data_IF_261284642377
#
_entry.id   IF_261284642377
#
_cell.length_a   1.000
_cell.length_b   1.000
_cell.length_c   1.000
_cell.angle_alpha   90.00
_cell.angle_beta   90.00
_cell.angle_gamma   90.00
#
_symmetry.space_group_name_H-M   'P 1'
#
loop_
_entity.id
_entity.type
_entity.pdbx_description
1 polymer ?
#
# COMPACT_ATOMS: atom_id res chain seq x y z
N UNK A 1 19.64 -24.88 18.11
CA UNK A 1 18.78 -25.37 16.99
C UNK A 1 18.46 -23.99 17.21
N UNK A 2 18.19 -22.73 16.21
CA UNK A 2 17.99 -21.73 15.55
C UNK A 2 16.69 -22.09 14.93
N UNK A 3 15.59 -21.34 15.65
CA UNK A 3 14.30 -21.14 15.17
C UNK A 3 13.69 -20.03 14.43
N UNK A 4 13.56 -19.81 13.18
CA UNK A 4 13.27 -19.08 12.52
C UNK A 4 11.69 -18.24 12.36
N UNK A 5 11.49 -17.36 13.04
CA UNK A 5 10.19 -16.89 13.38
C UNK A 5 9.68 -15.57 12.22
N UNK A 6 9.19 -15.90 11.19
CA UNK A 6 8.66 -14.92 10.01
C UNK A 6 7.40 -14.22 10.81
N UNK A 7 7.53 -13.43 11.04
CA UNK A 7 6.48 -12.11 11.80
C UNK A 7 5.64 -11.36 9.98
N UNK A 8 4.25 -11.41 10.36
CA UNK A 8 2.96 -10.56 9.32
C UNK A 8 3.58 -9.40 10.27
N UNK A 9 4.15 -8.43 9.75
CA UNK A 9 3.87 -7.05 10.53
C UNK A 9 2.43 -6.23 10.53
N UNK A 10 1.56 -5.21 10.79
CA UNK A 10 0.40 -4.28 10.30
C UNK A 10 1.05 -3.43 10.85
N UNK A 11 1.09 -2.27 10.01
CA UNK A 11 0.84 -0.55 11.00
C UNK A 11 -0.02 0.12 10.19
N UNK A 12 -1.25 0.57 11.27
CA UNK A 12 -2.14 1.68 10.31
C UNK A 12 -2.48 2.74 11.41
N UNK A 13 -2.79 3.64 10.85
CA UNK A 13 -3.59 5.04 11.31
C UNK A 13 -4.85 4.40 12.09
N UNK A 14 -5.28 4.21 13.47
CA UNK A 14 -6.46 3.69 14.26
C UNK A 14 -6.81 4.85 14.99
N UNK A 15 -8.59 5.49 15.08
CA UNK A 15 -8.98 5.96 16.15
C UNK A 15 -8.69 5.63 17.75
N UNK A 16 -7.73 5.95 18.43
CA UNK A 16 -7.90 5.70 19.98
C UNK A 16 -9.13 6.09 20.73
N UNK A 17 -10.28 6.09 20.34
CA UNK A 17 -11.93 6.97 20.36
C UNK A 17 -13.02 5.99 20.34
N UNK A 18 -12.94 5.05 21.37
CA UNK A 18 -14.97 4.91 21.10
C UNK A 18 -15.84 6.02 20.52
N UNK A 19 -15.72 6.97 20.64
CA UNK A 19 -16.60 8.07 20.21
C UNK A 19 -16.35 8.10 18.98
N UNK A 20 -17.33 8.74 17.91
CA UNK A 20 -16.96 9.74 16.93
C UNK A 20 -16.25 10.26 16.10
N UNK A 21 -15.62 10.85 17.22
CA UNK A 21 -14.18 11.89 17.44
C UNK A 21 -13.16 10.88 16.97
N UNK A 22 -12.74 11.21 15.90
CA UNK A 22 -11.60 10.49 15.02
C UNK A 22 -10.18 10.68 15.85
N UNK A 23 -9.52 10.24 17.20
CA UNK A 23 -8.17 10.60 17.55
C UNK A 23 -7.36 9.69 16.74
N UNK A 24 -6.24 10.46 15.92
CA UNK A 24 -5.14 9.38 15.15
C UNK A 24 -4.49 8.90 16.34
N UNK A 25 -4.17 7.78 15.78
CA UNK A 25 -3.10 6.86 16.23
C UNK A 25 -2.63 6.31 15.48
N UNK A 26 -1.12 5.94 15.79
CA UNK A 26 -0.40 4.77 14.95
C UNK A 26 -0.13 3.78 15.29
N UNK A 27 -0.69 2.29 15.24
CA UNK A 27 -0.23 0.87 16.02
C UNK A 27 0.07 0.15 14.97
N UNK A 28 0.94 -0.54 15.65
CA UNK A 28 1.85 -1.59 15.10
C UNK A 28 1.48 -3.12 15.88
N UNK A 29 0.37 -3.69 15.05
CA UNK A 29 0.33 -5.68 15.13
C UNK A 29 1.36 -5.95 14.45
N UNK A 30 1.89 -7.30 15.52
CA UNK A 30 2.78 -8.34 14.63
C UNK A 30 1.55 -9.69 14.78
N UNK A 31 1.91 -10.56 13.93
CA UNK A 31 1.34 -12.35 13.81
C UNK A 31 2.28 -13.19 13.44
N UNK A 32 2.47 -14.59 14.00
CA UNK A 32 3.79 -15.17 13.56
C UNK A 32 2.80 -16.10 12.18
N UNK A 33 3.86 -16.25 11.20
CA UNK A 33 3.61 -16.90 9.80
C UNK A 33 3.73 -18.38 9.89
N UNK A 34 4.25 -18.64 10.80
CA UNK A 34 4.19 -20.35 10.55
C UNK A 34 3.05 -20.66 11.43
N UNK A 35 1.94 -20.09 11.78
CA UNK A 35 0.79 -20.45 12.64
C UNK A 35 -0.29 -21.11 10.94
N UNK A 36 -1.17 -21.93 10.80
CA UNK A 36 -2.34 -21.81 9.91
C UNK A 36 -3.00 -20.73 9.39
N UNK A 37 -3.51 -20.39 8.77
CA UNK A 37 -4.39 -19.34 8.25
C UNK A 37 -5.46 -18.94 9.03
N UNK A 38 -6.44 -20.26 9.39
CA UNK A 38 -7.82 -20.21 10.37
C UNK A 38 -7.05 -20.31 11.88
N UNK A 39 -5.68 -19.97 12.29
CA UNK A 39 -5.25 -19.63 13.42
C UNK A 39 -4.74 -17.99 13.43
N UNK A 40 -4.13 -17.76 12.27
CA UNK A 40 -3.29 -16.17 12.41
C UNK A 40 -4.69 -15.00 12.30
N UNK A 41 -5.79 -15.00 11.60
CA UNK A 41 -6.89 -14.68 11.76
C UNK A 41 -7.96 -14.02 12.65
N UNK A 42 -7.78 -15.12 13.85
CA UNK A 42 -8.45 -15.54 15.17
C UNK A 42 -7.22 -13.92 16.02
N UNK A 43 -8.23 -12.97 16.27
CA UNK A 43 -7.71 -11.78 17.28
C UNK A 43 -6.63 -12.32 18.49
N UNK A 44 -7.18 -13.51 19.13
CA UNK A 44 -5.96 -14.44 19.82
C UNK A 44 -4.81 -14.38 19.10
N UNK A 45 -4.25 -14.69 18.57
CA UNK A 45 -2.69 -14.63 17.61
C UNK A 45 -2.67 -13.03 16.79
N UNK A 46 -3.46 -11.96 17.07
CA UNK A 46 -2.95 -10.77 16.68
C UNK A 46 -2.08 -9.84 17.74
N UNK A 47 -1.03 -10.05 17.91
CA UNK A 47 -0.39 -9.37 18.56
C UNK A 47 -0.10 -7.57 18.62
N UNK A 48 -0.54 -6.93 19.37
CA UNK A 48 -0.61 -5.43 19.59
C UNK A 48 0.85 -5.76 19.88
N UNK A 49 2.03 -4.66 19.62
CA UNK A 49 2.75 -3.97 20.21
C UNK A 49 3.51 -2.45 20.39
N UNK A 50 2.90 -1.85 19.50
CA UNK A 50 2.72 -0.12 20.04
C UNK A 50 2.05 0.61 19.48
N UNK A 51 1.47 1.48 20.23
CA UNK A 51 1.18 2.81 19.98
C UNK A 51 1.02 4.06 20.32
N UNK A 52 1.43 5.19 19.06
CA UNK A 52 1.65 6.49 19.56
C UNK A 52 0.62 7.55 18.93
N UNK A 53 0.18 8.16 19.14
CA UNK A 53 -0.73 9.78 18.86
C UNK A 53 0.53 10.71 18.30
N UNK A 54 1.85 11.03 18.81
CA UNK A 54 2.86 11.58 18.73
C UNK A 54 4.04 11.00 18.00
N UNK A 55 4.44 10.18 17.93
CA UNK A 55 5.07 9.36 17.05
C UNK A 55 4.63 9.16 15.41
N UNK A 56 5.51 9.65 15.16
CA UNK A 56 5.54 9.12 13.21
C UNK A 56 4.85 7.60 13.12
N UNK A 57 4.93 7.30 11.93
CA UNK A 57 5.10 6.03 11.44
C UNK A 57 5.98 5.42 11.72
N UNK A 58 7.18 6.03 11.02
CA UNK A 58 8.61 5.68 10.95
C UNK A 58 9.67 5.20 11.90
N UNK A 59 9.29 6.60 12.97
CA UNK A 59 9.85 6.29 14.22
C UNK A 59 9.16 5.41 15.01
N UNK A 60 8.03 4.94 15.25
CA UNK A 60 7.75 3.65 15.91
C UNK A 60 8.07 2.14 15.08
N UNK A 61 8.61 2.37 13.53
CA UNK A 61 9.29 1.12 12.96
C UNK A 61 10.41 1.21 13.33
N UNK A 62 11.10 2.59 13.39
CA UNK A 62 12.51 2.55 14.09
C UNK A 62 12.67 1.73 15.24
N UNK A 63 11.70 1.98 16.02
CA UNK A 63 11.66 1.57 17.75
C UNK A 63 11.58 0.16 17.45
N UNK A 64 11.12 -0.39 16.69
CA UNK A 64 10.02 -1.86 16.24
C UNK A 64 11.72 -2.65 15.41
N UNK A 65 12.72 -2.27 14.79
CA UNK A 65 13.91 -2.30 14.44
C UNK A 65 14.97 -3.10 15.75
N UNK A 66 15.07 -2.64 16.33
CA UNK A 66 15.89 -2.12 17.87
C UNK A 66 15.68 -3.95 18.46
N UNK A 67 15.10 -4.45 18.12
CA UNK A 67 14.38 -5.48 19.34
C UNK A 67 15.51 -6.62 19.37
N UNK A 68 16.73 -6.54 19.41
CA UNK A 68 17.81 -7.68 19.30
C UNK A 68 18.09 -8.74 20.64
N UNK A 69 17.30 -9.44 20.78
CA UNK A 69 17.71 -10.30 22.13
C UNK A 69 18.55 -11.60 21.61
N UNK A 70 19.55 -12.22 22.60
CA UNK A 70 20.53 -13.55 22.15
C UNK A 70 19.31 -14.48 22.23
N UNK A 71 18.48 -15.27 21.56
CA UNK A 71 17.50 -15.65 21.84
C UNK A 71 17.62 -17.20 20.94
N UNK A 72 16.93 -18.53 20.94
CA UNK A 72 16.59 -19.80 20.35
C UNK A 72 16.44 -19.47 19.22
N UNK A 73 15.71 -17.96 18.76
CA UNK A 73 14.40 -17.27 17.95
C UNK A 73 15.07 -16.54 17.40
N UNK A 74 15.34 -16.57 15.81
CA UNK A 74 15.50 -15.64 14.94
C UNK A 74 13.78 -14.86 14.39
N UNK A 75 13.38 -13.91 14.78
CA UNK A 75 12.27 -13.18 14.36
C UNK A 75 12.70 -12.60 13.05
N UNK A 76 12.30 -12.43 11.91
CA UNK A 76 12.17 -11.28 10.49
C UNK A 76 10.67 -10.84 10.22
N UNK A 77 10.70 -9.96 9.81
CA UNK A 77 9.71 -9.51 8.83
C UNK A 77 9.66 -10.11 7.59
N UNK A 78 8.21 -10.92 7.30
CA UNK A 78 7.98 -11.71 6.39
C UNK A 78 7.28 -10.65 5.45
N UNK A 79 6.66 -9.59 5.54
CA UNK A 79 5.72 -8.43 5.40
C UNK A 79 5.41 -7.85 5.40
N UNK A 80 5.15 -6.45 5.40
CA UNK A 80 4.44 -5.41 6.09
C UNK A 80 2.81 -5.01 5.29
N UNK A 81 1.83 -5.30 6.25
CA UNK A 81 0.66 -4.83 5.60
C UNK A 81 0.39 -3.58 6.68
N UNK A 82 -0.41 -2.91 5.32
CA UNK A 82 -1.19 -1.53 5.85
C UNK A 82 -2.22 -0.89 4.78
N UNK A 83 -3.18 0.27 5.14
CA UNK A 83 -4.15 0.78 3.83
C UNK A 83 -3.05 1.32 3.25
N UNK A 84 -3.97 1.18 1.61
CA UNK A 84 -2.64 2.19 0.49
C UNK A 84 -1.70 3.05 0.60
N UNK A 85 -2.21 4.28 1.25
CA UNK A 85 -1.80 5.47 2.29
C UNK A 85 -0.52 5.45 2.85
N UNK A 86 -0.80 4.46 4.01
CA UNK A 86 0.26 3.86 4.95
C UNK A 86 1.39 3.12 3.95
N UNK A 87 1.17 2.14 3.01
CA UNK A 87 2.28 1.03 2.26
C UNK A 87 2.94 2.34 1.56
N UNK A 88 2.28 3.83 0.53
CA UNK A 88 3.42 4.99 0.35
C UNK A 88 4.20 4.90 1.11
N UNK A 89 3.81 5.65 2.62
CA UNK A 89 4.88 6.30 3.25
C UNK A 89 5.49 5.00 3.92
N UNK A 90 5.79 3.81 3.77
CA UNK A 90 6.44 2.92 4.41
C UNK A 90 7.44 2.55 2.88
N UNK A 91 6.82 2.71 2.14
CA UNK A 91 7.66 2.15 0.62
C UNK A 91 8.88 3.56 0.42
N UNK A 92 8.43 4.89 1.18
CA UNK A 92 9.31 6.23 0.83
C UNK A 92 8.64 6.38 -0.37
N UNK A 93 7.45 6.49 -0.77
CA UNK A 93 6.22 6.97 -1.87
C UNK A 93 5.55 7.86 -2.33
N UNK A 94 5.72 8.52 -3.14
CA UNK A 94 4.38 9.61 -3.03
C UNK A 94 3.20 9.76 -3.27
N UNK A 95 2.62 7.97 -3.11
CA UNK A 95 1.17 8.02 -3.51
C UNK A 95 0.54 8.30 -4.69
N UNK A 96 -0.57 7.79 -5.14
CA UNK A 96 -1.29 8.05 -6.39
C UNK A 96 -0.87 9.35 -7.73
N UNK A 97 -0.50 10.70 -6.58
CA UNK A 97 -0.41 11.67 -7.91
C UNK A 97 0.70 11.82 -8.15
N UNK A 98 1.65 11.23 -8.33
CA UNK A 98 2.94 11.47 -8.70
C UNK A 98 2.66 10.85 -10.20
N UNK A 99 3.68 11.34 -10.97
CA UNK A 99 3.84 10.25 -12.23
C UNK A 99 3.95 8.83 -12.49
N UNK A 100 5.19 7.90 -11.57
CA UNK A 100 5.00 7.12 -11.30
C UNK A 100 4.52 6.45 -10.18
N UNK A 101 3.23 5.91 -10.19
CA UNK A 101 2.68 5.60 -9.11
C UNK A 101 2.38 4.41 -8.43
N UNK A 102 3.11 3.52 -9.08
CA UNK A 102 3.07 2.43 -8.40
C UNK A 102 4.62 2.13 -7.58
N UNK A 103 4.58 1.68 -6.28
CA UNK A 103 5.38 1.51 -5.29
C UNK A 103 6.29 -0.06 -5.68
N UNK A 104 5.89 -0.52 -6.51
CA UNK A 104 6.88 -1.72 -7.16
C UNK A 104 7.19 -1.61 -8.16
N UNK A 105 7.32 -0.87 -9.22
CA UNK A 105 7.90 -1.03 -10.46
C UNK A 105 8.21 0.88 -10.88
N UNK A 106 8.59 1.10 -12.00
CA UNK A 106 8.66 2.52 -12.47
C UNK A 106 7.42 2.42 -13.46
N UNK A 107 6.34 2.08 -13.45
CA UNK A 107 5.20 2.21 -14.70
C UNK A 107 4.58 3.24 -14.11
N UNK A 108 4.36 4.40 -15.01
CA UNK A 108 3.62 5.14 -14.93
C UNK A 108 3.92 6.73 -16.09
N UNK A 109 4.40 7.87 -15.94
CA UNK A 109 4.42 9.32 -17.09
C UNK A 109 3.75 9.95 -16.56
N UNK A 110 3.66 10.84 -17.64
CA UNK A 110 2.99 12.12 -17.40
C UNK A 110 1.48 11.89 -17.46
N UNK A 111 0.52 12.79 -16.85
CA UNK A 111 -0.79 12.79 -17.23
C UNK A 111 -1.09 12.42 -18.70
N UNK A 112 -0.50 13.21 -19.41
CA UNK A 112 -0.74 13.28 -20.70
C UNK A 112 -0.75 11.97 -21.67
N UNK A 113 0.73 11.17 -21.38
CA UNK A 113 1.15 9.93 -21.79
C UNK A 113 0.37 8.90 -21.00
N UNK A 114 -0.07 8.63 -20.03
CA UNK A 114 -1.08 7.86 -19.59
C UNK A 114 -2.61 7.97 -19.77
N UNK A 115 -3.00 8.96 -20.78
CA UNK A 115 -4.11 9.19 -21.36
C UNK A 115 -4.33 8.88 -22.42
N UNK A 116 -3.05 8.52 -23.35
CA UNK A 116 -2.62 7.96 -24.66
C UNK A 116 -3.21 6.66 -24.85
N UNK A 117 -3.68 6.05 -25.71
CA UNK A 117 -3.15 4.87 -26.07
C UNK A 117 -1.93 4.05 -25.54
N UNK A 118 -1.01 4.06 -26.25
CA UNK A 118 0.49 3.69 -25.74
C UNK A 118 0.59 3.58 -24.18
N UNK A 119 0.26 5.06 -23.32
CA UNK A 119 0.65 5.28 -21.83
C UNK A 119 -0.41 4.68 -21.32
N UNK A 120 -1.34 4.44 -21.87
CA UNK A 120 -2.99 3.48 -21.13
C UNK A 120 -2.15 2.12 -20.88
N UNK A 121 -1.90 1.20 -22.21
CA UNK A 121 -1.91 0.05 -22.39
C UNK A 121 -0.73 -0.32 -21.42
N UNK A 122 0.42 0.48 -21.38
CA UNK A 122 1.81 0.29 -20.44
C UNK A 122 1.28 -0.12 -19.24
N UNK A 123 0.27 0.40 -18.43
CA UNK A 123 -0.42 0.52 -16.86
C UNK A 123 -0.52 -0.93 -16.78
N UNK A 124 -1.11 -1.81 -17.74
CA UNK A 124 -1.18 -3.42 -17.57
C UNK A 124 0.26 -4.31 -17.74
N UNK A 125 1.24 -3.78 -17.86
CA UNK A 125 2.36 -4.78 -17.74
C UNK A 125 3.23 -4.31 -16.68
N UNK A 126 3.91 -5.06 -16.44
CA UNK A 126 5.15 -4.19 -14.94
C UNK A 126 6.03 -3.83 -15.48
N UNK A 127 6.97 -2.90 -15.49
CA UNK A 127 7.70 -2.27 -15.35
C UNK A 127 9.06 -2.54 -15.15
N UNK A 128 10.23 -2.35 -14.97
CA UNK A 128 11.19 -2.27 -14.25
C UNK A 128 11.00 -2.18 -12.59
N UNK A 129 11.64 -3.25 -11.88
CA UNK A 129 10.98 -3.14 -10.51
C UNK A 129 11.68 -1.77 -9.81
N UNK A 130 11.02 -1.43 -8.52
CA UNK A 130 11.67 -0.48 -7.82
C UNK A 130 12.63 -0.44 -6.67
N UNK A 131 13.89 -0.26 -6.93
CA UNK A 131 15.17 -1.08 -5.81
C UNK A 131 15.06 -0.39 -5.01
N UNK A 132 14.96 -0.49 -3.34
CA UNK A 132 15.51 -0.34 -2.50
C UNK A 132 16.57 0.46 -2.70
N UNK A 133 17.95 0.02 -2.98
CA UNK A 133 18.63 0.98 -3.00
C UNK A 133 18.64 2.36 -3.90
N UNK A 134 18.15 2.19 -5.36
CA UNK A 134 17.60 3.20 -5.89
C UNK A 134 16.93 4.19 -4.96
N UNK A 135 15.57 4.07 -4.27
CA UNK A 135 15.03 5.04 -3.44
C UNK A 135 15.90 5.51 -2.38
N UNK A 136 16.86 4.83 -1.61
CA UNK A 136 17.76 5.14 -0.58
C UNK A 136 18.78 6.42 -1.16
N UNK A 137 19.55 6.58 -2.81
CA UNK A 137 20.04 7.06 -3.14
C UNK A 137 19.32 8.48 -3.79
N UNK A 138 17.85 8.00 -4.21
CA UNK A 138 17.40 9.47 -4.49
C UNK A 138 17.01 10.15 -3.12
N UNK A 139 16.83 9.97 -2.17
CA UNK A 139 16.50 10.48 -0.64
C UNK A 139 17.92 11.03 -0.53
N UNK A 140 19.46 10.72 -0.79
CA UNK A 140 20.49 10.72 -0.29
C UNK A 140 20.55 12.25 -1.19
N UNK A 141 20.27 12.28 -2.22
CA UNK A 141 20.24 13.24 -3.44
C UNK A 141 19.80 14.63 -2.86
N UNK A 142 18.38 13.89 -3.16
CA UNK A 142 16.81 15.09 -2.15
C UNK A 142 17.38 15.92 -0.81
N UNK A 143 18.13 15.10 -0.24
CA UNK A 143 18.66 15.84 0.97
C UNK A 143 19.84 16.55 0.53
N UNK A 144 21.05 16.23 -0.33
CA UNK A 144 22.25 16.89 -0.94
C UNK A 144 21.60 18.34 -1.47
N UNK A 145 20.63 17.98 -2.03
CA UNK A 145 20.31 19.15 -3.12
C UNK A 145 19.78 20.21 -2.02
N UNK A 146 18.98 19.98 -1.18
CA UNK A 146 18.36 20.88 -0.40
C UNK A 146 19.30 21.76 0.80
N UNK A 147 20.79 21.40 0.92
CA UNK A 147 21.37 21.58 1.48
C UNK A 147 22.77 22.91 0.67
N UNK A 148 22.13 23.13 -0.54
CA UNK A 148 22.72 23.99 -1.73
C UNK A 148 22.48 25.02 -1.60
N UNK A 149 22.95 26.32 -1.72
CA UNK A 149 22.93 27.26 -1.81
C UNK A 149 21.84 28.11 -3.16
N UNK A 150 20.35 28.34 -2.62
CA UNK A 150 19.61 28.60 -4.11
C UNK A 150 18.66 27.40 -4.72
N UNK A 151 18.92 26.53 -3.50
CA UNK A 151 17.63 25.45 -4.42
C UNK A 151 16.57 25.57 -3.92
N UNK A 152 16.03 26.50 -5.27
CA UNK A 152 14.50 26.57 -5.48
C UNK A 152 13.91 25.27 -5.74
N UNK A 153 12.44 25.44 -4.83
CA UNK A 153 11.51 24.40 -4.74
C UNK A 153 11.74 23.00 -6.43
N UNK A 154 12.37 22.68 -6.30
CA UNK A 154 12.82 21.63 -7.96
C UNK A 154 12.11 20.42 -8.35
N UNK A 155 11.14 20.91 -8.20
CA UNK A 155 9.84 19.74 -8.99
C UNK A 155 10.27 18.02 -8.17
N UNK A 156 9.59 18.11 -6.75
CA UNK A 156 9.05 16.86 -6.03
C UNK A 156 8.56 16.09 -7.17
N UNK A 157 7.69 16.32 -7.91
CA UNK A 157 6.96 15.66 -9.37
C UNK A 157 7.64 14.54 -10.16
N UNK A 158 9.21 14.46 -10.11
CA UNK A 158 9.68 13.92 -11.15
C UNK A 158 10.37 12.43 -10.84
N UNK A 159 10.34 12.43 -9.80
CA UNK A 159 11.19 11.09 -8.95
C UNK A 159 9.82 10.28 -8.02
N UNK A 160 9.03 10.54 -7.76
CA UNK A 160 7.96 9.49 -6.96
C UNK A 160 8.55 8.92 -5.68
N UNK A 161 9.79 9.05 -5.32
CA UNK A 161 10.25 8.81 -3.93
C UNK A 161 10.26 10.34 -2.99
N UNK A 162 9.28 10.29 -2.22
CA UNK A 162 9.07 11.33 -1.16
C UNK A 162 8.42 10.23 0.17
N UNK A 163 8.69 10.75 1.45
CA UNK A 163 8.00 10.07 2.88
C UNK A 163 7.67 11.37 3.68
N UNK A 164 7.16 11.16 5.01
CA UNK A 164 7.29 12.15 5.96
C UNK A 164 8.75 12.47 6.70
N UNK A 165 9.18 11.85 6.61
CA UNK A 165 10.18 11.58 7.09
C UNK A 165 11.62 12.14 6.76
N UNK A 166 11.70 11.68 5.41
CA UNK A 166 12.45 12.78 4.61
C UNK A 166 12.17 14.36 4.03
N UNK A 167 10.83 14.57 4.02
CA UNK A 167 10.31 15.99 4.38
C UNK A 167 11.17 16.82 5.54
N UNK A 168 10.99 16.08 6.71
CA UNK A 168 10.78 16.62 8.15
C UNK A 168 12.49 17.00 8.17
N UNK A 169 13.03 16.01 7.73
CA UNK A 169 14.82 16.19 7.47
C UNK A 169 14.83 17.82 6.53
N UNK A 170 14.35 17.65 5.06
CA UNK A 170 15.00 18.53 4.14
C UNK A 170 14.50 20.37 4.96
N UNK A 171 13.35 20.35 5.22
CA UNK A 171 12.70 21.49 6.54
C UNK A 171 13.45 21.59 6.85
N UNK A 172 14.11 20.65 8.38
CA UNK A 172 14.81 21.13 9.28
C UNK A 172 16.43 21.53 8.82
N UNK A 173 16.83 20.85 7.65
CA UNK A 173 17.83 21.27 6.87
C UNK A 173 17.76 23.36 6.28
N UNK A 174 16.72 22.97 5.48
CA UNK A 174 16.62 24.72 5.02
C UNK A 174 16.21 25.63 5.57
N UNK A 175 15.81 25.38 6.96
CA UNK A 175 15.89 26.33 8.19
C UNK A 175 17.05 26.55 8.62
N UNK A 176 17.92 25.81 9.20
CA UNK A 176 19.39 26.01 9.81
C UNK A 176 19.88 26.70 8.46
N UNK A 177 20.13 26.51 6.85
CA UNK A 177 20.82 26.92 6.11
C UNK A 177 20.59 28.52 6.00
N UNK A 178 19.62 28.75 6.28
CA UNK A 178 18.85 30.15 6.47
C UNK A 178 19.30 31.36 7.34
N UNK A 179 19.45 30.19 8.47
CA UNK A 179 20.07 30.93 9.68
C UNK A 179 21.52 31.00 10.01
N UNK A 180 21.88 29.98 9.06
CA UNK A 180 23.74 30.12 8.53
C UNK A 180 23.71 30.30 7.83
N UNK A 181 24.35 31.65 7.39
CA UNK A 181 24.75 32.31 5.69
C UNK A 181 26.11 31.51 5.37
N UNK A 182 26.83 30.89 5.77
CA UNK A 182 28.53 30.50 6.18
C UNK A 182 29.00 28.56 6.61
N UNK A 183 27.96 28.12 5.95
CA UNK A 183 27.62 26.67 6.88
C UNK A 183 28.13 25.43 5.64
N UNK A 184 27.88 25.43 4.27
CA UNK A 184 28.08 24.40 3.22
C UNK A 184 29.17 23.11 4.07
N UNK A 185 30.19 23.93 4.47
CA UNK A 185 31.48 22.83 4.88
C UNK A 185 31.05 22.00 6.27
N UNK A 186 30.12 22.70 7.73
CA UNK A 186 29.89 22.32 8.48
C UNK A 186 28.75 21.91 8.85
N UNK A 187 27.77 21.75 8.05
CA UNK A 187 26.78 20.93 7.45
C UNK A 187 27.24 19.75 7.19
N UNK A 188 27.79 19.81 5.29
CA UNK A 188 28.89 18.28 5.19
C UNK A 188 29.36 17.94 6.43
N UNK A 189 30.23 18.49 7.62
CA UNK A 189 30.60 17.39 8.88
C UNK A 189 30.09 17.20 9.49
N UNK A 190 28.79 17.73 9.73
CA UNK A 190 27.82 17.52 10.96
C UNK A 190 26.88 16.06 10.43
N UNK A 191 27.02 16.06 8.66
CA UNK A 191 26.08 15.22 8.39
C UNK A 191 27.21 13.70 7.30
N UNK A 192 28.11 13.61 8.20
CA UNK A 192 28.70 12.56 7.37
C UNK A 192 28.08 11.11 7.16
N UNK A 193 28.45 10.51 5.99
CA UNK A 193 27.05 9.70 5.32
C UNK A 193 26.44 8.21 6.73
N UNK A 194 27.02 8.21 7.85
CA UNK A 194 26.39 7.56 8.27
C UNK A 194 25.08 7.91 9.14
N UNK A 195 24.92 8.90 10.04
CA UNK A 195 24.33 9.98 10.19
C UNK A 195 22.99 9.98 9.20
N UNK A 196 22.77 9.91 8.06
CA UNK A 196 21.68 10.49 7.32
C UNK A 196 21.13 9.02 7.10
N UNK A 197 21.66 7.93 6.69
CA UNK A 197 21.21 6.26 7.12
C UNK A 197 20.70 6.05 7.76
N UNK A 198 21.04 6.50 9.14
CA UNK A 198 20.46 6.25 10.42
C UNK A 198 18.93 6.99 10.49
N UNK A 199 18.61 8.01 9.96
CA UNK A 199 18.20 9.20 10.05
C UNK A 199 16.74 9.10 8.88
N UNK A 200 16.72 8.19 7.72
CA UNK A 200 16.11 7.98 6.94
C UNK A 200 15.33 7.18 7.33
N UNK A 201 13.33 6.81 6.40
CA UNK A 201 12.93 5.57 6.20
C UNK A 201 13.60 4.42 6.78
N UNK A 202 13.49 4.23 8.03
CA UNK A 202 14.51 2.99 9.04
C UNK A 202 14.04 1.45 7.71
N UNK A 203 12.74 1.32 7.31
CA UNK A 203 12.33 0.44 6.44
C UNK A 203 13.35 -0.28 5.15
N UNK A 204 13.63 0.68 4.19
CA UNK A 204 15.27 0.89 3.33
C UNK A 204 16.02 0.11 3.88
N UNK A 205 16.49 0.13 5.15
CA UNK A 205 17.81 -0.57 5.62
C UNK A 205 17.57 -2.05 6.22
N UNK A 206 16.60 -2.82 5.92
CA UNK A 206 15.98 -4.24 6.42
C UNK A 206 16.92 -4.99 5.18
N UNK A 207 17.86 -4.93 4.53
CA UNK A 207 18.29 -5.42 3.30
C UNK A 207 18.52 -6.87 3.61
N UNK A 208 18.06 -7.90 2.37
CA UNK A 208 18.21 -9.05 2.55
C UNK A 208 17.60 -9.68 3.05
N UNK A 209 16.67 -9.43 4.30
CA UNK A 209 15.80 -9.83 4.53
C UNK A 209 14.05 -9.63 4.81
N UNK A 210 14.00 -7.98 4.29
CA UNK A 210 12.98 -7.62 3.86
C UNK A 210 12.59 -6.07 2.89
N UNK A 211 12.38 -6.71 1.75
CA UNK A 211 12.20 -5.65 0.31
C UNK A 211 10.91 -5.06 0.74
N UNK A 212 10.60 -3.51 0.89
CA UNK A 212 9.34 -2.62 1.21
C UNK A 212 9.01 -2.67 -0.05
N UNK A 213 9.43 -2.46 -1.32
CA UNK A 213 8.89 -2.53 -2.86
C UNK A 213 8.39 -4.33 -2.94
N UNK A 214 8.88 -4.78 -2.79
CA UNK A 214 8.00 -6.55 -3.00
C UNK A 214 7.33 -6.97 -1.80
N UNK A 215 7.78 -6.82 -0.58
CA UNK A 215 7.08 -7.66 0.32
C UNK A 215 6.33 -6.77 1.41
N UNK A 216 4.96 -6.71 0.80
CA UNK A 216 4.19 -5.39 0.66
C UNK A 216 3.00 -5.76 -0.05
N UNK A 217 2.02 -6.76 0.28
CA UNK A 217 0.85 -7.63 -0.16
C UNK A 217 -0.04 -6.28 -0.41
N UNK A 218 -0.73 -6.13 -1.65
CA UNK A 218 -1.67 -5.36 -2.34
C UNK A 218 -2.77 -5.21 -1.07
N UNK A 219 -3.50 -4.02 -0.53
CA UNK A 219 -4.65 -4.02 -0.03
C UNK A 219 -5.54 -4.39 -0.62
N UNK A 220 -6.32 -5.17 -0.87
CA UNK A 220 -7.60 -5.82 -1.40
C UNK A 220 -9.12 -4.79 -1.23
N UNK A 221 -8.88 -4.89 0.13
CA UNK A 221 -10.16 -4.06 0.18
C UNK A 221 -10.52 -2.38 -0.53
N UNK A 222 -9.24 -1.72 -0.09
CA UNK A 222 -9.57 -0.52 -1.12
C UNK A 222 -8.84 -0.66 -2.44
N UNK A 223 -7.84 -1.50 -3.17
CA UNK A 223 -7.81 -1.63 -4.44
C UNK A 223 -8.95 -1.90 -5.53
N UNK A 224 -9.04 -3.58 -4.55
CA UNK A 224 -10.42 -4.15 -5.89
C UNK A 224 -11.83 -3.93 -5.37
N UNK A 225 -12.16 -4.08 -3.93
CA UNK A 225 -13.55 -3.82 -3.56
C UNK A 225 -13.92 -2.40 -3.37
N UNK A 226 -13.29 -1.35 -2.82
CA UNK A 226 -13.97 0.15 -3.29
C UNK A 226 -12.76 0.97 -4.47
N UNK A 227 -12.07 0.13 -5.09
CA UNK A 227 -11.78 0.61 -6.26
C UNK A 227 -11.80 0.22 -7.50
N UNK A 228 -11.78 -1.26 -8.03
CA UNK A 228 -12.29 -1.71 -9.06
C UNK A 228 -14.03 -1.78 -8.98
N UNK A 229 -14.46 -2.29 -8.05
CA UNK A 229 -15.77 -2.89 -8.32
C UNK A 229 -16.81 -1.83 -7.86
N UNK A 230 -16.71 -1.11 -6.66
CA UNK A 230 -16.90 0.07 -6.54
C UNK A 230 -17.48 1.36 -7.96
N UNK A 231 -16.09 1.43 -8.44
CA UNK A 231 -16.45 2.29 -9.33
C UNK A 231 -17.09 2.05 -10.75
N UNK A 232 -16.56 -0.15 -11.42
CA UNK A 232 -17.21 -0.36 -11.93
C UNK A 232 -18.92 -0.19 -11.50
N UNK A 233 -19.43 -0.10 -10.15
CA UNK A 233 -20.86 -0.34 -10.16
C UNK A 233 -21.22 0.39 -10.56
N UNK A 234 -20.92 1.97 -10.46
CA UNK A 234 -21.23 3.48 -10.28
C UNK A 234 -21.66 3.25 -12.02
N UNK A 235 -20.38 3.04 -13.02
CA UNK A 235 -20.60 2.83 -13.98
C UNK A 235 -21.69 2.03 -14.87
N UNK A 236 -21.91 0.53 -13.89
CA UNK A 236 -23.51 -0.12 -14.27
C UNK A 236 -24.75 0.58 -13.92
N UNK A 237 -24.57 1.46 -12.79
CA UNK A 237 -25.87 1.81 -12.57
C UNK A 237 -25.96 2.66 -13.15
N UNK A 238 -25.12 3.69 -13.76
CA UNK A 238 -25.37 4.89 -14.68
C UNK A 238 -26.04 4.52 -15.92
N UNK A 239 -25.64 2.92 -16.40
CA UNK A 239 -26.11 2.72 -17.82
C UNK A 239 -27.61 2.09 -17.62
N UNK A 240 -27.99 1.61 -16.08
CA UNK A 240 -28.76 0.71 -16.14
C UNK A 240 -30.03 2.25 -15.81
N UNK A 241 -29.82 3.08 -14.96
CA UNK A 241 -30.42 4.40 -15.01
C UNK A 241 -30.89 5.29 -16.71
N UNK A 242 -30.00 5.67 -17.37
CA UNK A 242 -29.79 5.73 -18.72
C UNK A 242 -30.99 5.22 -19.50
N UNK A 243 -30.84 3.74 -19.36
CA UNK A 243 -32.03 3.15 -19.89
C UNK A 243 -33.27 2.49 -19.43
N UNK A 244 -33.11 3.66 -18.39
CA UNK A 244 -34.55 3.26 -17.20
C UNK A 244 -35.03 2.03 -16.96
N UNK A 245 -34.13 1.23 -16.34
CA UNK A 245 -34.06 0.03 -16.61
C UNK A 245 -34.13 -0.71 -14.77
N UNK A 246 -33.61 0.56 -13.91
CA UNK A 246 -33.27 0.29 -12.27
C UNK A 246 -34.44 0.00 -11.77
N UNK A 247 -35.92 -0.17 -12.30
CA UNK A 247 -37.35 -0.88 -11.76
C UNK A 247 -36.80 -2.21 -11.61
N UNK A 248 -36.67 -2.28 -12.57
CA UNK A 248 -36.41 -3.96 -13.46
C UNK A 248 -35.20 -4.98 -12.67
N UNK A 249 -34.02 -4.16 -12.40
CA UNK A 249 -32.54 -4.51 -11.94
C UNK A 249 -33.17 -4.79 -10.50
N UNK A 250 -33.94 -3.94 -9.80
CA UNK A 250 -34.30 -3.56 -7.96
C UNK A 250 -35.32 -5.20 -8.11
N UNK A 251 -36.15 -4.95 -8.69
CA UNK A 251 -37.01 -6.30 -9.03
C UNK A 251 -36.66 -7.79 -8.91
N UNK A 252 -35.04 -7.97 -9.75
CA UNK A 252 -34.62 -8.89 -9.75
C UNK A 252 -33.42 -8.86 -8.49
N UNK A 253 -32.94 -7.91 -7.90
CA UNK A 253 -32.40 -7.82 -6.81
C UNK A 253 -32.88 -7.94 -5.11
N UNK A 254 -34.51 -8.02 -5.44
CA UNK A 254 -35.69 -8.30 -4.71
C UNK A 254 -35.54 -9.82 -4.53
N UNK A 255 -35.74 -10.74 -6.08
CA UNK A 255 -35.99 -11.62 -6.33
C UNK A 255 -35.20 -12.72 -5.82
N UNK A 256 -33.31 -12.22 -5.36
CA UNK A 256 -32.48 -13.24 -5.37
C UNK A 256 -32.70 -13.52 -3.64
N UNK A 257 -32.65 -14.93 -3.59
CA UNK A 257 -32.76 -15.57 -2.16
C UNK A 257 -30.96 -15.54 -1.79
N UNK A 258 -31.07 -14.48 -0.64
CA UNK A 258 -30.24 -14.12 0.15
C UNK A 258 -29.47 -15.29 0.93
N UNK A 259 -30.37 -16.36 1.30
CA UNK A 259 -30.06 -17.74 1.83
C UNK A 259 -28.69 -18.57 1.20
N UNK A 260 -27.29 -18.35 1.51
CA UNK A 260 -26.34 -18.85 1.14
C UNK A 260 -25.59 -18.58 -0.17
N UNK A 261 -25.61 -17.11 -0.59
CA UNK A 261 -24.99 -16.34 -1.31
C UNK A 261 -23.81 -16.03 -0.45
N UNK A 262 -22.34 -17.27 -0.47
CA UNK A 262 -21.43 -16.54 -0.19
C UNK A 262 -20.57 -16.35 -1.38
N UNK A 263 -20.94 -15.92 -2.41
CA UNK A 263 -20.43 -15.87 -3.85
C UNK A 263 -20.34 -14.58 -5.17
N UNK A 264 -19.33 -14.33 -4.96
CA UNK A 264 -19.32 -13.00 -5.92
C UNK A 264 -19.98 -12.94 -7.40
N UNK A 265 -20.26 -14.08 -7.98
CA UNK A 265 -20.80 -14.60 -8.90
C UNK A 265 -22.32 -13.67 -9.28
N UNK A 266 -23.33 -13.55 -8.63
CA UNK A 266 -24.38 -12.93 -8.12
C UNK A 266 -24.72 -12.01 -9.62
N UNK A 267 -23.98 -11.22 -9.40
CA UNK A 267 -23.81 -9.74 -10.49
C UNK A 267 -23.67 -10.37 -11.58
N UNK A 268 -23.70 -11.24 -12.17
CA UNK A 268 -24.04 -10.99 -14.10
C UNK A 268 -25.37 -11.83 -13.86
N UNK A 269 -25.66 -12.39 -13.03
CA UNK A 269 -27.04 -13.05 -13.26
C UNK A 269 -28.07 -11.91 -13.30
N UNK A 270 -27.77 -11.07 -12.02
CA UNK A 270 -28.84 -9.96 -11.65
C UNK A 270 -28.94 -8.67 -12.84
N UNK A 271 -28.11 -8.68 -13.75
CA UNK A 271 -28.05 -7.71 -14.80
C UNK A 271 -27.74 -8.00 -16.24
N UNK A 272 -27.78 -9.72 -16.18
CA UNK A 272 -28.32 -10.37 -17.85
C UNK A 272 -29.87 -9.50 -18.32
N UNK A 273 -29.17 -9.30 -19.55
CA UNK A 273 -30.42 -8.61 -20.66
C UNK A 273 -30.48 -7.40 -20.09
N UNK A 274 -29.95 -6.76 -19.15
CA UNK A 274 -30.10 -5.44 -18.51
C UNK A 274 -29.19 -4.43 -19.05
N UNK A 275 -27.74 -4.67 -19.87
CA UNK A 275 -26.63 -3.94 -20.15
C UNK A 275 -26.15 -4.57 -21.05
N UNK A 276 -25.07 -3.76 -21.55
CA UNK A 276 -24.21 -4.14 -23.18
C UNK A 276 -23.28 -5.50 -22.60
N UNK A 277 -23.14 -6.74 -23.55
CA UNK A 277 -22.80 -7.22 -23.35
C UNK A 277 -21.33 -7.14 -22.83
N UNK A 278 -20.80 -6.27 -23.49
CA UNK A 278 -19.37 -5.96 -22.59
C UNK A 278 -19.44 -5.59 -21.33
N UNK A 279 -20.19 -4.78 -20.87
CA UNK A 279 -20.30 -4.57 -19.15
C UNK A 279 -20.33 -5.90 -18.56
N UNK A 280 -21.31 -6.82 -19.23
CA UNK A 280 -22.17 -8.15 -18.44
C UNK A 280 -20.30 -9.11 -18.31
N UNK A 281 -19.74 -9.18 -19.46
CA UNK A 281 -18.32 -9.52 -19.17
C UNK A 281 -17.66 -9.31 -18.24
N UNK A 282 -17.58 -8.07 -18.02
CA UNK A 282 -16.19 -7.10 -17.22
C UNK A 282 -16.91 -7.23 -15.93
N UNK A 283 -18.38 -7.70 -15.38
CA UNK A 283 -18.57 -8.40 -14.15
C UNK A 283 -17.96 -9.98 -14.07
N UNK A 284 -18.05 -10.69 -14.85
CA UNK A 284 -17.98 -12.18 -15.16
C UNK A 284 -16.42 -12.29 -14.59
N UNK A 285 -15.58 -11.45 -15.40
CA UNK A 285 -13.93 -11.02 -15.30
C UNK A 285 -13.94 -10.46 -13.44
N UNK A 286 -14.65 -9.40 -13.22
CA UNK A 286 -14.39 -9.54 -12.03
C UNK A 286 -14.62 -10.32 -10.84
N UNK A 287 -15.47 -10.90 -11.04
CA UNK A 287 -16.18 -12.13 -9.67
C UNK A 287 -14.98 -13.29 -10.22
N UNK A 288 -14.33 -13.36 -11.53
CA UNK A 288 -13.81 -14.02 -10.94
C UNK A 288 -12.43 -14.09 -10.30
N UNK A 289 -12.12 -12.96 -10.87
CA UNK A 289 -10.70 -12.44 -10.03
C UNK A 289 -11.04 -11.89 -8.49
N UNK A 290 -12.37 -11.37 -7.78
CA UNK A 290 -12.60 -11.23 -6.27
C UNK A 290 -12.19 -12.99 -5.66
N UNK A 291 -12.88 -14.02 -6.54
CA UNK A 291 -12.49 -15.11 -6.09
C UNK A 291 -11.38 -15.71 -6.11
N UNK A 292 -10.62 -15.33 -7.29
CA UNK A 292 -9.33 -15.91 -6.35
C UNK A 292 -8.44 -15.52 -6.44
N UNK A 293 -8.57 -14.08 -5.60
CA UNK A 293 -8.36 -13.32 -4.74
C UNK A 293 -8.15 -13.79 -3.19
N UNK A 294 -10.21 -14.38 -3.37
CA UNK A 294 -10.20 -14.70 -1.55
C UNK A 294 -10.26 -16.18 -1.25
N UNK A 295 -10.06 -16.83 -2.05
CA UNK A 295 -10.15 -18.43 -2.12
C UNK A 295 -8.74 -18.69 -2.52
N UNK A 296 -8.09 -18.47 -1.24
CA UNK A 296 -6.58 -19.00 -1.25
C UNK A 296 -6.35 -20.53 -1.01
N UNK A 297 -7.35 -21.26 -0.68
CA UNK A 297 -7.40 -22.97 -0.60
C UNK A 297 -8.39 -23.33 -1.08
N UNK A 298 -8.29 -24.20 -2.15
CA UNK A 298 -9.39 -24.98 -2.66
C UNK A 298 -9.17 -26.80 -2.27
N UNK A 299 -9.69 -26.71 -0.96
CA UNK A 299 -10.15 -27.90 -0.41
C UNK A 299 -10.82 -29.36 -0.69
N UNK A 300 -11.26 -29.02 -1.85
CA UNK A 300 -11.95 -30.10 -3.20
C UNK A 300 -11.94 -29.55 -4.21
N UNK A 301 -11.49 -29.88 -5.26
CA UNK A 301 -11.17 -29.63 -6.52
C UNK A 301 -12.22 -29.89 -7.46
N UNK A 302 -12.58 -31.35 -7.05
CA UNK A 302 -13.41 -31.90 -7.66
C UNK A 302 -14.99 -30.68 -7.70
N UNK A 303 -15.34 -30.68 -6.39
CA UNK A 303 -16.75 -29.78 -6.73
C UNK A 303 -16.56 -28.31 -7.55
N UNK A 304 -15.48 -27.84 -7.83
CA UNK A 304 -15.46 -26.75 -8.65
C UNK A 304 -14.91 -27.07 -10.63
N UNK A 305 -15.04 -28.75 -10.77
CA UNK A 305 -14.58 -29.21 -12.05
C UNK A 305 -16.60 -29.45 -11.98
N UNK A 306 -16.95 -28.42 -12.97
CA UNK A 306 -17.84 -28.08 -14.39
C UNK A 306 -17.92 -29.63 -14.73
N UNK A 307 -19.06 -30.12 -14.64
CA UNK A 307 -19.70 -31.01 -15.61
C UNK A 307 -20.00 -30.92 -16.67
#
# INVERSE_FOLDING_TARGET
MVYAVPLIIFMDNVSGNVSKQWNKRYAIYMSNANLPHAMVEKEFYIHFMTSSPHTTPMELMSAMRDLEEEVLLISYGLFVGSDNPMQAEECSHAGLNCNYFCRTCHVGGTKEYKTSNEGYNSLFVSDEPQMVEQTVATIKEQIYISMMSGATEKSTTSTSIWDTTTITIIEALTNLGKQLSSLEKSLEEMLHGNIICESINPLLDIQGILDIHMDMPTEILHTVLLGVVKYFWGQTVFFLEEAKLLGIFQSQLDSVDKDGLNLPLVMPFLIYDLISKTVLNGWTAIGELVVLIWHTEITDTEVLRVK
#
